data_IF_723369393495
#
_entry.id   IF_723369393495
#
_cell.length_a   1.000
_cell.length_b   1.000
_cell.length_c   1.000
_cell.angle_alpha   90.00
_cell.angle_beta   90.00
_cell.angle_gamma   90.00
#
_symmetry.space_group_name_H-M   'P 1'
#
loop_
_entity.id
_entity.type
_entity.pdbx_description
1 polymer ?
#
# COMPACT_ATOMS: atom_id res chain seq x y z
N UNK A 1 27.07 -49.95 25.19
CA UNK A 1 26.30 -48.64 25.64
C UNK A 1 26.61 -47.05 24.61
N UNK A 2 25.69 -47.20 24.09
CA UNK A 2 26.30 -45.85 22.55
C UNK A 2 25.76 -45.08 23.65
N UNK A 3 26.39 -43.67 23.16
CA UNK A 3 26.54 -42.00 23.99
C UNK A 3 24.65 -41.61 23.10
N UNK A 4 23.83 -40.94 23.96
CA UNK A 4 23.15 -40.55 23.43
C UNK A 4 23.65 -39.39 23.21
N UNK A 5 23.02 -38.88 22.03
CA UNK A 5 23.38 -37.84 21.14
C UNK A 5 21.68 -36.84 21.91
N UNK A 6 22.23 -35.66 21.69
CA UNK A 6 21.46 -34.86 22.54
C UNK A 6 20.56 -34.07 21.33
N UNK A 7 18.83 -34.21 21.60
CA UNK A 7 18.15 -34.20 20.65
C UNK A 7 17.99 -32.53 20.72
N UNK A 8 18.08 -31.85 19.55
CA UNK A 8 17.77 -30.40 20.04
C UNK A 8 17.51 -30.08 18.00
N UNK A 9 16.41 -30.32 17.98
CA UNK A 9 15.49 -29.94 16.39
C UNK A 9 15.41 -28.33 17.04
N UNK A 10 16.02 -27.18 17.23
CA UNK A 10 15.81 -26.33 16.73
C UNK A 10 16.23 -25.10 16.12
N UNK A 11 16.04 -25.29 14.72
CA UNK A 11 15.92 -23.76 14.07
C UNK A 11 13.73 -23.35 13.91
N UNK A 12 13.27 -22.77 15.28
CA UNK A 12 11.90 -22.75 15.19
C UNK A 12 12.21 -21.26 14.68
N UNK A 13 12.21 -20.88 13.63
CA UNK A 13 11.88 -18.90 12.74
C UNK A 13 10.33 -18.52 13.29
N UNK A 14 10.07 -19.17 14.46
CA UNK A 14 8.89 -18.03 14.63
C UNK A 14 9.16 -16.60 13.80
N UNK A 15 7.94 -16.76 12.73
CA UNK A 15 7.58 -15.38 12.33
C UNK A 15 8.03 -14.47 13.39
N UNK A 16 8.38 -13.38 13.37
CA UNK A 16 8.30 -12.00 14.15
C UNK A 16 7.35 -11.47 13.94
N UNK A 17 6.60 -10.54 14.40
CA UNK A 17 5.06 -9.38 14.12
C UNK A 17 6.28 -8.82 13.08
N UNK A 18 4.99 -8.24 12.12
CA UNK A 18 5.85 -7.47 11.33
C UNK A 18 5.99 -5.91 11.78
N UNK A 19 7.04 -5.55 11.21
CA UNK A 19 7.59 -3.91 11.78
C UNK A 19 6.86 -3.05 11.23
N UNK A 20 6.99 -3.26 9.69
CA UNK A 20 6.31 -2.24 8.95
C UNK A 20 5.81 -2.87 7.72
N UNK A 21 4.74 -1.76 7.27
CA UNK A 21 3.97 -2.49 6.63
C UNK A 21 3.94 -1.56 4.81
N UNK A 22 3.88 -2.23 3.71
CA UNK A 22 3.82 -2.11 2.77
C UNK A 22 2.38 -2.13 1.70
N UNK A 23 1.41 -0.91 1.83
CA UNK A 23 0.49 -0.42 1.01
C UNK A 23 0.49 -0.45 -0.33
N UNK A 24 -0.04 -1.45 -1.32
CA UNK A 24 0.15 -1.58 -2.55
C UNK A 24 -1.83 -1.13 -3.57
N UNK A 25 -1.90 -0.30 -4.41
CA UNK A 25 -2.88 0.35 -4.69
C UNK A 25 -2.69 0.41 -6.46
N UNK A 26 -3.73 -0.49 -6.41
CA UNK A 26 -3.70 -0.53 -8.45
C UNK A 26 -4.48 0.32 -9.00
N UNK A 27 -4.41 0.04 -10.43
CA UNK A 27 -5.00 1.53 -11.21
C UNK A 27 -6.33 1.25 -11.35
N UNK A 28 -6.76 2.43 -12.17
CA UNK A 28 -8.07 2.51 -12.52
C UNK A 28 -8.71 1.44 -13.36
N UNK A 29 -9.73 0.67 -12.67
CA UNK A 29 -10.12 -0.45 -13.62
C UNK A 29 -9.56 -1.71 -13.24
N UNK A 30 -8.07 -1.93 -12.62
CA UNK A 30 -7.50 -2.71 -12.57
C UNK A 30 -7.92 -3.91 -11.15
N UNK A 31 -7.37 -4.69 -10.73
CA UNK A 31 -7.28 -5.11 -9.36
C UNK A 31 -6.19 -5.63 -8.75
N UNK A 32 -6.18 -6.16 -7.51
CA UNK A 32 -4.75 -6.75 -6.89
C UNK A 32 -3.93 -7.77 -7.97
N UNK A 33 -4.59 -8.18 -8.80
CA UNK A 33 -3.51 -9.58 -9.47
C UNK A 33 -2.48 -8.39 -10.69
N UNK A 34 -3.02 -7.49 -10.84
CA UNK A 34 -2.21 -6.31 -11.43
C UNK A 34 -0.26 -6.41 -10.79
N UNK A 35 -0.46 -6.86 -9.45
CA UNK A 35 0.34 -7.16 -8.22
C UNK A 35 1.11 -8.47 -8.31
N UNK A 36 1.00 -9.32 -9.28
CA UNK A 36 1.44 -10.23 -9.10
C UNK A 36 2.36 -10.77 -9.17
N UNK A 37 3.09 -10.37 -10.27
CA UNK A 37 4.96 -10.29 -10.37
C UNK A 37 5.32 -8.81 -8.93
N UNK A 38 5.16 -8.58 -9.00
CA UNK A 38 5.38 -7.25 -7.82
C UNK A 38 5.84 -8.22 -6.69
N UNK A 39 4.29 -8.95 -5.91
CA UNK A 39 4.55 -9.71 -5.11
C UNK A 39 5.16 -11.04 -4.81
N UNK A 40 5.67 -11.42 -6.08
CA UNK A 40 6.00 -12.79 -6.37
C UNK A 40 7.81 -11.94 -6.23
N UNK A 41 8.13 -10.68 -6.61
CA UNK A 41 9.51 -10.42 -6.38
C UNK A 41 9.62 -10.03 -5.44
N UNK A 42 8.80 -9.11 -4.88
CA UNK A 42 8.77 -8.53 -3.19
C UNK A 42 9.07 -10.19 -2.10
N UNK A 43 7.88 -11.52 -2.47
CA UNK A 43 8.39 -12.66 -1.71
C UNK A 43 9.96 -13.12 -1.72
N UNK A 44 10.34 -13.09 -2.93
CA UNK A 44 12.35 -13.51 -3.09
C UNK A 44 12.70 -12.46 -2.31
N UNK A 45 12.78 -11.77 -1.96
CA UNK A 45 13.79 -11.09 -0.96
C UNK A 45 13.46 -11.30 0.47
N UNK A 46 14.24 -11.20 1.36
CA UNK A 46 14.62 -11.64 2.67
C UNK A 46 14.03 -10.72 3.73
N UNK A 47 13.76 -9.41 3.18
CA UNK A 47 13.08 -8.01 4.35
C UNK A 47 11.42 -8.93 4.24
N UNK A 48 10.57 -9.71 2.98
CA UNK A 48 9.54 -9.73 3.15
C UNK A 48 9.54 -11.58 3.50
N UNK A 49 10.53 -11.98 3.12
CA UNK A 49 10.33 -13.63 3.51
C UNK A 49 10.86 -13.85 5.30
N UNK A 50 11.13 -12.76 5.80
CA UNK A 50 11.77 -12.77 7.15
C UNK A 50 10.30 -12.40 7.57
N UNK A 51 9.18 -11.64 7.22
CA UNK A 51 7.87 -11.52 7.97
C UNK A 51 8.37 -10.06 8.02
N UNK A 52 8.85 -9.38 8.03
CA UNK A 52 9.51 -7.67 8.88
C UNK A 52 8.36 -7.34 8.05
N UNK A 53 7.92 -7.18 7.11
CA UNK A 53 7.50 -6.10 6.37
C UNK A 53 5.95 -7.15 5.68
N UNK A 54 5.06 -6.07 6.73
CA UNK A 54 3.46 -6.70 6.48
C UNK A 54 3.50 -5.96 4.62
N UNK A 55 2.94 -7.00 3.67
CA UNK A 55 2.31 -6.51 2.10
C UNK A 55 1.06 -6.07 2.36
N UNK A 56 0.32 -5.41 2.18
CA UNK A 56 -1.35 -5.00 1.82
C UNK A 56 -0.94 -4.36 0.85
N UNK A 57 -2.04 -5.41 0.34
CA UNK A 57 -2.56 -5.16 -1.19
C UNK A 57 -4.22 -5.02 -0.88
N UNK A 58 -4.26 -3.35 -1.27
CA UNK A 58 -5.57 -2.65 -0.67
C UNK A 58 -7.30 -3.52 -1.92
N UNK A 59 -7.87 -3.86 -1.89
CA UNK A 59 -8.79 -4.34 -2.24
C UNK A 59 -10.51 -3.33 -2.04
N UNK A 60 -10.35 -2.83 -1.32
CA UNK A 60 -10.81 -1.99 -1.14
C UNK A 60 -11.72 -0.94 -2.15
N UNK A 61 -11.58 -0.96 -2.67
CA UNK A 61 -11.59 0.29 -4.41
C UNK A 61 -11.70 -0.74 -4.97
N UNK A 62 -11.51 -1.80 -5.08
CA UNK A 62 -11.71 -2.55 -6.37
C UNK A 62 -13.46 -2.35 -7.04
N UNK A 63 -13.27 -2.32 -8.25
CA UNK A 63 -14.61 -1.80 -9.24
C UNK A 63 -15.23 -0.70 -8.43
N UNK A 64 -14.92 0.41 -7.69
CA UNK A 64 -15.25 1.56 -6.99
C UNK A 64 -14.16 2.68 -7.64
N UNK A 65 -13.73 3.12 -8.87
CA UNK A 65 -12.87 3.68 -9.35
C UNK A 65 -13.49 4.97 -10.14
N UNK A 66 -14.89 5.30 -10.44
CA UNK A 66 -15.58 6.18 -10.60
C UNK A 66 -16.28 7.16 -9.85
N UNK A 67 -16.26 6.50 -8.49
CA UNK A 67 -17.17 7.55 -7.49
C UNK A 67 -16.41 8.84 -6.86
N UNK A 68 -15.40 8.79 -7.35
CA UNK A 68 -14.58 10.61 -7.16
C UNK A 68 -13.49 9.83 -5.70
N UNK A 69 -12.71 10.65 -6.19
CA UNK A 69 -11.01 10.87 -4.87
C UNK A 69 -11.17 10.58 -3.91
N UNK A 70 -11.63 11.33 -3.16
CA UNK A 70 -12.26 11.53 -2.36
C UNK A 70 -13.05 10.55 -1.35
N UNK A 71 -13.85 9.82 -1.92
CA UNK A 71 -14.60 8.83 -1.46
C UNK A 71 -13.58 7.61 -1.59
N UNK A 72 -12.66 7.47 -2.65
CA UNK A 72 -11.49 6.44 -3.03
C UNK A 72 -10.53 6.73 -1.74
N UNK A 73 -10.07 7.94 -1.22
CA UNK A 73 -8.97 8.01 -0.14
C UNK A 73 -9.75 7.71 0.82
N UNK A 74 -10.77 8.21 1.27
CA UNK A 74 -11.70 7.71 2.78
C UNK A 74 -11.82 6.20 2.93
N UNK A 75 -12.26 5.36 1.97
CA UNK A 75 -12.04 4.19 2.03
C UNK A 75 -10.81 3.86 2.36
N UNK A 76 -9.92 3.97 1.70
CA UNK A 76 -8.34 3.67 1.78
C UNK A 76 -7.99 4.32 3.24
N UNK A 77 -8.14 5.49 3.90
CA UNK A 77 -7.55 5.73 4.70
C UNK A 77 -8.37 4.95 5.96
N UNK A 78 -9.60 3.94 5.92
CA UNK A 78 -10.61 3.47 6.76
C UNK A 78 -9.36 2.03 6.76
N UNK A 79 -9.33 1.28 5.15
CA UNK A 79 -8.66 -0.04 5.78
C UNK A 79 -7.31 -0.11 6.25
N UNK A 80 -6.82 1.23 6.20
CA UNK A 80 -5.46 1.48 6.48
C UNK A 80 -5.50 1.63 7.88
N UNK A 81 -6.47 2.17 8.46
CA UNK A 81 -6.56 2.33 10.20
C UNK A 81 -6.63 0.89 10.58
N UNK A 82 -8.19 0.16 10.06
CA UNK A 82 -8.21 -1.03 10.32
C UNK A 82 -7.00 -2.17 10.49
N UNK A 83 -6.07 -2.05 9.70
CA UNK A 83 -5.59 -3.29 9.22
C UNK A 83 -4.06 -2.78 10.33
N UNK A 84 -4.08 -1.43 10.24
CA UNK A 84 -2.91 -0.74 11.96
C UNK A 84 -3.40 -1.54 12.72
N UNK A 85 -4.43 -0.97 13.20
CA UNK A 85 -5.14 -1.73 14.49
C UNK A 85 -5.21 -3.04 14.83
N UNK A 86 -4.77 -4.12 13.76
CA UNK A 86 -4.74 -5.70 13.94
C UNK A 86 -3.34 -5.91 14.21
N UNK A 87 -2.30 -4.87 14.40
CA UNK A 87 -1.13 -5.11 14.58
C UNK A 87 -0.40 -4.09 14.89
N UNK A 88 -0.16 -4.55 16.50
CA UNK A 88 0.34 -3.22 17.29
C UNK A 88 1.92 -3.43 17.47
N UNK A 89 1.97 -4.36 16.26
CA UNK A 89 4.04 -4.18 16.21
C UNK A 89 4.34 -3.46 14.95
N UNK A 90 3.50 -2.65 14.60
CA UNK A 90 3.91 -2.16 13.12
C UNK A 90 4.59 -0.56 13.44
N UNK A 91 5.64 -0.03 13.09
CA UNK A 91 6.19 1.28 13.71
C UNK A 91 6.10 1.89 12.46
N UNK A 92 6.35 1.33 10.99
CA UNK A 92 6.59 2.39 10.07
C UNK A 92 5.68 1.59 8.94
N UNK A 93 5.11 2.94 7.99
CA UNK A 93 4.09 2.45 6.64
C UNK A 93 4.89 3.22 5.77
N UNK A 94 4.75 2.10 4.80
CA UNK A 94 5.36 2.86 3.29
C UNK A 94 3.74 2.19 2.44
N UNK A 95 3.89 3.18 1.05
CA UNK A 95 2.68 3.38 0.42
C UNK A 95 3.26 3.59 -0.78
N UNK A 96 2.20 2.65 -1.90
CA UNK A 96 2.47 2.76 -3.19
C UNK A 96 1.44 2.85 -3.96
N UNK A 97 1.08 3.99 -5.16
CA UNK A 97 -0.37 4.28 -5.30
C UNK A 97 -0.17 4.23 -6.89
N UNK A 98 -0.74 3.59 -7.66
CA UNK A 98 -0.19 3.74 -9.41
C UNK A 98 -1.43 3.90 -9.74
N UNK A 99 -1.12 5.29 -10.90
CA UNK A 99 -2.00 5.82 -11.52
C UNK A 99 -2.52 6.63 -10.76
N UNK A 100 -4.30 7.06 -11.24
CA UNK A 100 -5.31 7.04 -10.14
C UNK A 100 -5.26 7.21 -8.81
N UNK A 101 -4.78 5.71 -8.76
CA UNK A 101 -4.52 5.96 -6.85
C UNK A 101 -3.42 6.59 -6.10
N UNK A 102 -2.53 7.06 -6.51
CA UNK A 102 -1.61 8.02 -6.23
C UNK A 102 -2.25 9.11 -5.73
N UNK A 103 -3.79 9.88 -6.32
CA UNK A 103 -4.18 10.48 -5.34
C UNK A 103 -4.93 9.98 -4.51
N UNK A 104 -5.47 8.90 -4.45
CA UNK A 104 -6.11 8.29 -3.28
C UNK A 104 -5.20 8.06 -1.75
N UNK A 105 -3.96 7.52 -2.66
CA UNK A 105 -2.82 7.65 -1.38
C UNK A 105 -2.66 9.47 -1.09
N UNK A 106 -2.81 10.49 -1.51
CA UNK A 106 -2.52 11.45 -1.14
C UNK A 106 -3.37 12.09 -0.26
N UNK A 107 -4.75 11.35 -0.88
CA UNK A 107 -6.20 11.69 0.15
C UNK A 107 -5.83 11.13 1.94
N UNK A 108 -5.58 9.73 1.52
CA UNK A 108 -5.84 8.66 2.45
C UNK A 108 -4.53 9.39 3.66
N UNK A 109 -3.34 9.79 3.15
CA UNK A 109 -2.04 10.05 4.04
C UNK A 109 -2.95 11.26 4.60
N UNK A 110 -3.37 12.84 4.01
CA UNK A 110 -3.53 13.90 4.53
C UNK A 110 -4.60 13.63 5.97
N UNK A 111 -5.50 12.56 5.56
CA UNK A 111 -6.52 12.10 6.45
C UNK A 111 -6.34 11.19 7.60
N UNK A 112 -4.97 10.72 7.52
CA UNK A 112 -4.44 9.83 8.71
C UNK A 112 -3.24 10.83 9.08
N UNK A 113 -2.68 11.67 8.63
CA UNK A 113 -1.86 12.63 9.15
C UNK A 113 -1.70 13.17 10.75
N UNK A 114 -1.16 12.80 11.22
CA UNK A 114 -1.09 13.60 12.70
C UNK A 114 -0.23 14.92 12.59
N UNK A 115 -0.29 16.12 12.74
CA UNK A 115 -0.01 17.22 12.29
C UNK A 115 0.88 17.41 13.98
N UNK A 116 0.82 16.69 15.03
CA UNK A 116 1.61 16.89 16.21
C UNK A 116 2.56 15.88 16.57
N UNK A 117 1.94 15.01 16.21
CA UNK A 117 3.25 13.69 16.11
C UNK A 117 4.28 13.73 14.43
N UNK A 118 3.88 14.18 13.54
CA UNK A 118 4.15 14.09 12.45
C UNK A 118 4.07 12.36 11.89
N UNK A 119 2.93 11.48 12.27
CA UNK A 119 2.75 10.36 11.98
C UNK A 119 1.50 10.13 11.44
N UNK A 120 1.65 9.07 10.49
CA UNK A 120 0.44 8.79 9.78
C UNK A 120 0.31 7.51 10.24
N UNK A 121 -1.33 7.73 10.32
CA UNK A 121 -2.33 6.39 11.22
C UNK A 121 -1.35 6.06 12.10
N UNK A 122 -0.43 6.46 13.07
CA UNK A 122 0.48 6.49 14.37
C UNK A 122 1.81 5.57 13.87
N UNK A 123 2.00 5.83 12.96
CA UNK A 123 3.48 5.30 11.85
C UNK A 123 4.13 6.07 11.94
N UNK A 124 5.50 6.16 11.57
CA UNK A 124 6.65 6.52 10.74
C UNK A 124 6.39 6.44 9.52
N UNK A 125 6.32 7.42 8.95
CA UNK A 125 6.51 7.41 7.36
C UNK A 125 7.70 6.71 7.08
N UNK A 126 7.88 6.01 6.05
CA UNK A 126 8.94 5.62 5.27
C UNK A 126 9.01 5.87 4.14
N UNK A 127 8.29 5.38 2.84
CA UNK A 127 8.08 5.52 1.44
C UNK A 127 6.80 5.80 1.12
N UNK A 128 6.55 7.17 0.04
CA UNK A 128 5.51 7.52 -0.23
C UNK A 128 5.70 7.55 -1.71
N UNK A 129 5.30 6.25 -2.66
CA UNK A 129 5.49 6.09 -4.06
C UNK A 129 4.11 5.76 -4.62
N UNK A 130 4.18 7.09 -5.70
CA UNK A 130 2.94 7.87 -6.67
C UNK A 130 3.93 7.22 -8.07
N UNK A 131 3.05 6.60 -8.92
CA UNK A 131 3.62 5.88 -10.06
C UNK A 131 2.96 6.65 -10.94
N UNK A 132 3.19 7.15 -12.29
CA UNK A 132 2.22 7.67 -13.29
C UNK A 132 1.00 8.46 -12.59
N UNK A 133 1.03 9.15 -11.79
CA UNK A 133 -0.24 9.44 -10.97
C UNK A 133 -0.61 10.99 -11.11
N UNK A 134 -1.69 11.45 -11.42
CA UNK A 134 -2.11 12.49 -12.21
C UNK A 134 -2.47 13.78 -11.44
N UNK A 135 -1.18 14.16 -10.12
CA UNK A 135 -1.60 14.55 -9.05
C UNK A 135 -1.94 16.22 -9.17
N UNK A 136 -1.89 16.41 -10.13
CA UNK A 136 -2.64 18.01 -10.84
C UNK A 136 -3.74 17.92 -11.61
N UNK A 137 -4.27 16.63 -11.91
CA UNK A 137 -5.39 16.66 -12.64
C UNK A 137 -5.13 15.67 -13.91
N UNK A 138 -5.94 15.53 -14.24
CA UNK A 138 -6.23 15.15 -15.67
C UNK A 138 -6.84 16.27 -16.54
N UNK A 139 -6.08 17.04 -17.72
CA UNK A 139 -6.51 18.10 -17.97
C UNK A 139 -7.31 17.34 -19.42
N UNK A 140 -8.34 17.23 -19.57
CA UNK A 140 -9.46 16.73 -20.61
C UNK A 140 -10.34 17.81 -21.27
N UNK A 141 -8.65 18.86 -22.28
CA UNK A 141 -9.30 19.54 -23.24
C UNK A 141 -9.27 18.83 -24.87
N UNK A 142 -10.71 18.44 -24.58
CA UNK A 142 -10.64 17.54 -26.05
C UNK A 142 -11.82 18.41 -26.87
N UNK A 143 -11.38 19.49 -27.26
CA UNK A 143 -12.62 20.67 -28.31
C UNK A 143 -11.28 20.72 -29.77
N UNK A 144 -11.38 19.50 -29.95
CA UNK A 144 -11.11 19.49 -31.59
C UNK A 144 -12.53 19.87 -32.03
N UNK A 145 -12.99 20.96 -31.86
CA UNK A 145 -14.04 21.80 -32.99
C UNK A 145 -13.67 22.86 -33.29
N UNK A 146 -13.00 22.95 -34.36
CA UNK A 146 -12.83 24.13 -35.00
C UNK A 146 -11.05 23.69 -36.45
N UNK A 147 -12.11 23.38 -37.49
CA UNK A 147 -11.22 23.74 -38.76
C UNK A 147 -12.32 24.85 -39.59
N UNK A 148 -12.26 26.16 -39.52
CA UNK A 148 -13.42 27.21 -39.88
C UNK A 148 -13.97 26.97 -41.13
N UNK A 149 -14.98 27.57 -41.23
CA UNK A 149 -16.00 28.13 -42.56
C UNK A 149 -15.24 29.65 -41.91
N UNK A 150 -14.57 30.03 -42.60
CA UNK A 150 -14.53 31.33 -43.14
C UNK A 150 -14.42 31.33 -45.02
#
# INVERSE_FOLDING_TARGET
MAATKPNAPFLEHKHQPPKSILVLLHGLQGTIEDFSYLLETLDSTDEVSSGRILVHASRVNTDKTHDGNDLGGLRLAEDIRHTVAKHSSLQSISLVGFSLRGMYVRYAVAHLYDQQTGKIAGLTADKIVMVASPNLGVCVSLVCTGFSRV
#
